data_IF_230828549690
#
_entry.id   IF_230828549690
#
_cell.length_a   1.000
_cell.length_b   1.000
_cell.length_c   1.000
_cell.angle_alpha   90.00
_cell.angle_beta   90.00
_cell.angle_gamma   90.00
#
_symmetry.space_group_name_H-M   'P 1'
#
loop_
_entity.id
_entity.type
_entity.pdbx_description
1 polymer ?
#
# COMPACT_ATOMS: atom_id res chain seq x y z
N UNK A 1 3.03 -15.24 -1.66
CA UNK A 1 2.65 -14.13 -1.24
C UNK A 1 3.68 -13.50 -2.53
N UNK A 2 2.06 -12.60 -3.02
CA UNK A 2 3.21 -11.72 -4.11
C UNK A 2 2.70 -10.27 -3.33
N UNK A 3 3.84 -9.49 -3.90
CA UNK A 3 3.94 -7.92 -2.95
C UNK A 3 3.98 -7.39 -4.51
N UNK A 4 2.36 -5.99 -4.40
CA UNK A 4 2.59 -4.78 -5.47
C UNK A 4 3.22 -3.84 -4.36
N UNK A 5 4.07 -3.21 -4.97
CA UNK A 5 4.40 -1.72 -4.80
C UNK A 5 3.86 -0.62 -5.83
N UNK A 6 3.41 0.00 -5.45
CA UNK A 6 2.71 1.53 -6.38
C UNK A 6 3.42 2.60 -5.95
N UNK A 7 4.68 2.69 -6.55
CA UNK A 7 5.49 4.40 -6.36
C UNK A 7 4.16 5.64 -7.47
N UNK A 8 3.62 6.68 -6.94
CA UNK A 8 2.78 7.59 -6.97
C UNK A 8 3.84 9.30 -6.87
N UNK A 9 3.42 9.65 -8.20
CA UNK A 9 3.85 11.20 -7.70
C UNK A 9 2.97 12.10 -6.55
N UNK A 10 3.25 11.85 -5.23
CA UNK A 10 2.58 12.78 -4.12
C UNK A 10 3.35 13.94 -4.02
N UNK A 11 4.61 13.64 -3.62
CA UNK A 11 5.41 14.91 -3.59
C UNK A 11 5.77 15.56 -4.79
N UNK A 12 5.82 17.32 -4.95
CA UNK A 12 6.60 17.81 -5.61
C UNK A 12 8.06 17.15 -6.43
N UNK A 13 8.41 16.35 -5.89
CA UNK A 13 9.91 15.62 -6.24
C UNK A 13 9.48 14.07 -6.65
N UNK A 14 8.56 13.53 -6.40
CA UNK A 14 8.25 12.14 -6.86
C UNK A 14 8.10 12.25 -8.53
N UNK A 15 8.98 11.50 -9.05
CA UNK A 15 8.86 11.00 -10.28
C UNK A 15 9.77 9.77 -10.55
N UNK A 16 9.58 8.69 -11.82
CA UNK A 16 9.77 7.68 -12.38
C UNK A 16 11.07 7.50 -11.61
N UNK A 17 12.16 8.55 -11.76
CA UNK A 17 13.77 8.17 -11.59
C UNK A 17 13.85 7.84 -10.09
N UNK A 18 13.39 8.81 -9.15
CA UNK A 18 12.95 8.40 -7.75
C UNK A 18 12.40 7.58 -7.38
N UNK A 19 11.68 6.74 -7.67
CA UNK A 19 10.66 5.88 -7.33
C UNK A 19 11.59 4.56 -8.13
N UNK A 20 12.23 4.52 -9.34
CA UNK A 20 13.13 3.63 -9.37
C UNK A 20 14.67 3.22 -8.55
N UNK A 21 14.73 4.43 -8.01
CA UNK A 21 16.05 4.48 -7.11
C UNK A 21 15.38 4.22 -5.81
N UNK A 22 14.56 4.25 -5.53
CA UNK A 22 13.81 4.12 -3.95
C UNK A 22 13.07 3.11 -4.05
N UNK A 23 13.13 1.92 -5.29
CA UNK A 23 12.99 0.24 -5.08
C UNK A 23 13.80 -0.46 -5.06
N UNK A 24 15.35 -0.05 -4.71
CA UNK A 24 16.04 -0.42 -4.82
C UNK A 24 16.08 -1.18 -2.84
N UNK A 25 15.49 -0.21 -2.25
CA UNK A 25 15.26 -0.79 -0.96
C UNK A 25 14.28 -1.49 -0.16
N UNK A 26 13.69 -1.83 -1.34
CA UNK A 26 12.55 -3.53 -1.31
C UNK A 26 13.10 -4.47 -2.25
N UNK A 27 14.34 -4.70 -2.58
CA UNK A 27 14.83 -5.81 -4.01
C UNK A 27 14.42 -6.98 -4.00
N UNK A 28 13.00 -7.68 -2.90
CA UNK A 28 12.44 -8.95 -2.68
C UNK A 28 11.99 -9.09 -4.37
N UNK A 29 12.69 -10.66 -4.46
CA UNK A 29 12.40 -10.86 -5.46
C UNK A 29 10.20 -11.11 -5.82
N UNK A 30 9.77 -11.06 -4.56
CA UNK A 30 8.69 -11.50 -4.59
C UNK A 30 7.35 -10.20 -4.85
N UNK A 31 8.58 -8.60 -4.77
CA UNK A 31 8.00 -7.41 -4.88
C UNK A 31 7.52 -7.19 -6.70
N UNK A 32 6.53 -6.91 -6.84
CA UNK A 32 6.21 -5.94 -8.58
C UNK A 32 6.26 -4.64 -8.64
N UNK A 33 6.99 -3.63 -9.05
CA UNK A 33 7.14 -2.11 -8.77
C UNK A 33 5.89 -1.77 -9.94
N UNK A 34 5.22 -0.85 -9.98
CA UNK A 34 4.59 0.02 -10.69
C UNK A 34 4.84 1.52 -10.30
N UNK A 35 5.39 2.53 -11.52
CA UNK A 35 5.23 3.49 -11.79
C UNK A 35 3.79 3.71 -12.28
N UNK A 36 2.91 4.24 -10.95
CA UNK A 36 1.96 4.47 -11.20
C UNK A 36 1.46 6.37 -11.24
N UNK A 37 1.74 6.46 -12.53
CA UNK A 37 1.68 8.46 -12.80
C UNK A 37 0.19 8.83 -12.85
N UNK A 38 -0.60 8.12 -12.45
CA UNK A 38 -2.01 8.40 -12.60
C UNK A 38 -2.71 8.63 -11.09
N UNK A 39 -1.86 8.20 -10.12
CA UNK A 39 -2.21 7.48 -8.61
C UNK A 39 -3.48 6.57 -8.51
N UNK A 40 -3.54 5.42 -9.63
CA UNK A 40 -4.58 4.75 -9.35
C UNK A 40 -4.89 4.08 -8.23
N UNK A 41 -3.75 3.60 -7.68
CA UNK A 41 -3.92 3.07 -5.82
C UNK A 41 -3.86 4.05 -5.36
N UNK A 42 -3.23 5.42 -4.90
CA UNK A 42 -3.41 6.34 -4.09
C UNK A 42 -5.20 6.66 -4.01
N UNK A 43 -5.52 6.86 -5.33
CA UNK A 43 -7.04 7.28 -5.47
C UNK A 43 -8.14 6.43 -4.87
N UNK A 44 -7.63 4.95 -5.66
CA UNK A 44 -8.89 4.09 -4.97
C UNK A 44 -8.59 3.56 -3.35
N UNK A 45 -7.78 3.71 -2.58
CA UNK A 45 -7.50 3.71 -1.51
C UNK A 45 -8.14 4.88 -0.50
N UNK A 46 -8.14 6.13 -1.10
CA UNK A 46 -8.56 7.36 -0.52
C UNK A 46 -10.10 7.32 -0.46
N UNK A 47 -10.30 6.45 -1.58
CA UNK A 47 -11.89 6.33 -1.54
C UNK A 47 -12.34 5.29 -0.51
N UNK A 48 -11.84 4.02 -0.69
CA UNK A 48 -12.21 2.79 0.37
C UNK A 48 -11.98 3.95 1.68
N UNK A 49 -10.82 3.56 1.86
CA UNK A 49 -11.02 4.00 3.74
C UNK A 49 -11.28 5.50 4.36
N UNK A 50 -11.96 6.50 2.93
CA UNK A 50 -12.06 7.85 3.22
C UNK A 50 -11.88 8.72 3.80
N UNK A 51 -10.61 9.07 3.43
CA UNK A 51 -9.18 10.13 3.91
C UNK A 51 -10.15 11.00 3.72
N UNK A 52 -9.30 12.09 5.10
CA UNK A 52 -9.80 13.24 4.87
C UNK A 52 -9.97 14.05 3.13
N UNK A 53 -10.42 15.07 3.05
CA UNK A 53 -10.91 15.42 1.52
C UNK A 53 -9.72 16.03 1.24
N UNK A 54 -8.77 17.14 1.98
CA UNK A 54 -7.51 17.11 1.33
C UNK A 54 -6.06 16.61 1.56
N UNK A 55 -6.03 15.24 2.22
CA UNK A 55 -5.45 14.16 1.65
C UNK A 55 -5.58 13.21 1.19
N UNK A 56 -4.61 12.17 0.72
CA UNK A 56 -4.43 10.93 -0.15
C UNK A 56 -4.15 9.85 1.04
N UNK A 57 -4.50 8.27 0.18
CA UNK A 57 -3.57 7.32 0.59
C UNK A 57 -2.49 6.98 -0.08
N UNK A 58 -1.20 7.71 1.03
CA UNK A 58 -0.09 7.37 0.56
C UNK A 58 0.86 6.90 1.91
N UNK A 59 1.93 6.27 1.93
CA UNK A 59 2.95 5.18 2.49
C UNK A 59 1.64 4.35 3.54
N UNK A 60 1.32 3.91 2.76
CA UNK A 60 0.56 2.57 3.31
C UNK A 60 0.13 1.14 3.53
N UNK A 61 0.28 0.22 4.25
CA UNK A 61 0.19 -0.95 3.39
C UNK A 61 -1.15 -2.10 3.43
N UNK A 62 -1.31 -2.50 2.62
CA UNK A 62 -2.50 -2.97 2.54
C UNK A 62 -2.58 -4.13 2.08
N UNK A 63 -2.98 -5.44 3.23
CA UNK A 63 -2.93 -6.85 3.18
C UNK A 63 -4.24 -7.45 3.03
N UNK A 64 -4.48 -8.65 2.28
CA UNK A 64 -5.56 -9.46 1.87
C UNK A 64 -5.53 -10.72 1.87
N UNK A 65 -6.33 -11.40 2.71
CA UNK A 65 -6.01 -12.75 2.63
C UNK A 65 -5.93 -13.86 1.24
N UNK A 66 -5.78 -14.50 1.22
CA UNK A 66 -5.90 -15.73 0.39
C UNK A 66 -7.39 -15.82 -0.35
N UNK A 67 -7.11 -15.29 -1.73
CA UNK A 67 -8.76 -16.42 -2.40
C UNK A 67 -9.75 -15.11 -2.37
N UNK A 68 -9.10 -14.00 -1.83
CA UNK A 68 -10.07 -12.73 -1.92
C UNK A 68 -10.44 -12.15 -3.59
N UNK A 69 -11.25 -11.80 -3.95
CA UNK A 69 -11.23 -11.55 -6.16
C UNK A 69 -11.62 -10.05 -5.64
N UNK A 70 -10.63 -9.45 -6.61
CA UNK A 70 -10.66 -8.26 -6.90
C UNK A 70 -11.50 -8.03 -7.99
N UNK A 71 -12.87 -7.19 -8.08
CA UNK A 71 -13.97 -6.79 -8.59
C UNK A 71 -13.45 -5.38 -9.76
N UNK A 72 -14.40 -4.51 -10.10
CA UNK A 72 -13.93 -3.58 -9.98
C UNK A 72 -13.76 -2.27 -9.48
N UNK A 73 -13.65 -2.77 -7.81
CA UNK A 73 -13.01 -2.15 -6.89
C UNK A 73 -12.36 -3.65 -5.88
N UNK A 74 -11.11 -3.42 -5.28
CA UNK A 74 -10.19 -4.04 -4.36
C UNK A 74 -11.73 -4.19 -3.34
N UNK A 75 -11.32 -5.69 -2.84
CA UNK A 75 -12.60 -6.16 -1.90
C UNK A 75 -11.65 -5.53 -0.46
N UNK A 76 -12.86 -5.60 1.00
CA UNK A 76 -12.29 -4.95 2.02
C UNK A 76 -10.89 -5.84 2.10
N UNK A 77 -9.91 -4.95 3.22
CA UNK A 77 -8.57 -5.53 3.69
C UNK A 77 -8.64 -5.88 4.58
N UNK A 78 -7.98 -7.05 5.06
CA UNK A 78 -7.70 -7.83 6.02
C UNK A 78 -7.07 -6.88 6.96
N UNK A 79 -5.83 -6.25 6.57
CA UNK A 79 -5.58 -4.98 7.67
C UNK A 79 -4.96 -3.93 6.40
N UNK A 80 -5.08 -2.65 6.66
CA UNK A 80 -4.75 -1.71 6.26
C UNK A 80 -3.61 -0.73 7.54
N UNK A 81 -2.29 -0.24 7.29
CA UNK A 81 -2.11 0.83 7.96
C UNK A 81 -1.21 1.77 7.32
N UNK A 82 -1.53 2.25 7.73
CA UNK A 82 -0.88 3.93 7.58
C UNK A 82 0.64 4.76 8.26
N UNK A 83 1.71 5.06 7.56
CA UNK A 83 2.71 5.62 8.28
C UNK A 83 2.37 7.11 8.32
N UNK A 84 1.55 8.18 8.31
CA UNK A 84 0.65 9.44 7.65
C UNK A 84 0.96 9.86 9.55
N UNK A 85 0.64 9.28 10.18
CA UNK A 85 -0.50 9.99 12.18
C UNK A 85 -1.62 10.32 11.34
N UNK A 86 -2.12 9.81 10.93
CA UNK A 86 -3.49 10.38 10.88
C UNK A 86 -4.69 9.59 11.83
N UNK A 87 -5.70 10.32 11.95
CA UNK A 87 -6.59 10.10 12.93
C UNK A 87 -7.31 8.60 12.62
N UNK A 88 -7.22 8.54 11.18
CA UNK A 88 -8.35 7.08 10.72
C UNK A 88 -7.05 6.01 10.41
N UNK A 89 -7.75 4.82 10.79
CA UNK A 89 -6.67 3.72 10.21
C UNK A 89 -5.93 3.15 11.10
N UNK A 90 -4.71 2.16 11.05
CA UNK A 90 -3.51 1.74 11.82
C UNK A 90 -2.66 2.18 11.55
N UNK A 91 -2.07 2.68 12.37
CA UNK A 91 -0.52 3.27 12.44
C UNK A 91 0.26 2.10 12.11
N UNK A 92 1.32 2.54 11.58
CA UNK A 92 2.07 1.12 10.93
C UNK A 92 3.36 0.76 12.00
N UNK A 93 3.01 -0.62 12.31
CA UNK A 93 4.07 -1.34 13.47
C UNK A 93 4.69 -2.93 12.32
N UNK A 94 5.80 -2.51 12.59
CA UNK A 94 6.21 -3.81 12.01
C UNK A 94 5.85 -5.33 12.35
N UNK A 95 5.41 -4.97 14.16
CA UNK A 95 5.26 -6.30 14.87
C UNK A 95 4.12 -6.71 14.50
N UNK A 96 3.11 -5.87 14.01
CA UNK A 96 1.94 -6.32 13.37
C UNK A 96 1.92 -6.79 12.20
N UNK A 97 2.31 -5.90 11.42
CA UNK A 97 2.84 -6.32 9.97
C UNK A 97 3.51 -7.57 9.92
N UNK A 98 4.36 -8.07 10.56
CA UNK A 98 5.23 -9.57 10.73
C UNK A 98 4.24 -10.62 11.03
N UNK A 99 2.84 -10.05 12.70
CA UNK A 99 2.13 -11.34 12.59
C UNK A 99 1.22 -11.28 11.96
N UNK A 100 0.60 -10.26 10.87
CA UNK A 100 -0.62 -10.94 9.95
C UNK A 100 -0.03 -11.59 9.33
N UNK A 101 1.14 -11.31 8.34
CA UNK A 101 1.57 -11.63 7.83
C UNK A 101 2.06 -13.45 7.76
N UNK A 102 2.61 -13.48 9.00
CA UNK A 102 2.28 -15.24 9.58
C UNK A 102 1.41 -15.74 9.53
N UNK A 103 0.62 -15.21 9.69
CA UNK A 103 -1.22 -15.55 10.32
C UNK A 103 -1.94 -16.11 8.90
N UNK A 104 -1.22 -14.94 8.10
CA UNK A 104 -1.66 -15.57 6.02
C UNK A 104 -1.15 -16.23 5.31
N UNK A 105 0.65 -17.04 5.87
CA UNK A 105 1.32 -17.80 5.13
C UNK A 105 1.40 -19.06 5.71
N UNK A 106 0.66 -19.36 6.93
CA UNK A 106 0.50 -20.34 7.63
C UNK A 106 1.79 -20.39 9.00
N UNK A 107 2.06 -19.58 9.57
CA UNK A 107 3.64 -19.48 9.98
C UNK A 107 3.41 -18.84 11.23
#
# INVERSE_FOLDING_TARGET
MKVFALWSPILQTDNQTTAKDASAFLADPRVEHFWDLWRFGANTYTAQFKYPKEDLAWDIFVLYEPQLTWEDQPPDPTLWMQNRNLPQGTKYSQQLLEKELGRLIGK
#
